data_IF_137796731297
#
_entry.id   IF_137796731297
#
_cell.length_a   1.000
_cell.length_b   1.000
_cell.length_c   1.000
_cell.angle_alpha   90.00
_cell.angle_beta   90.00
_cell.angle_gamma   90.00
#
_symmetry.space_group_name_H-M   'P 1'
#
loop_
_entity.id
_entity.type
_entity.pdbx_description
1 polymer ?
#
# COMPACT_ATOMS: atom_id res chain seq x y z
N UNK A 1 13.39 -10.29 -12.97
CA UNK A 1 12.73 -11.87 -13.56
C UNK A 1 13.22 -12.71 -13.68
N UNK A 2 12.35 -13.64 -12.14
CA UNK A 2 12.21 -14.71 -11.93
C UNK A 2 11.95 -15.54 -13.62
N UNK A 3 12.63 -16.96 -13.70
CA UNK A 3 12.22 -16.71 -14.97
C UNK A 3 11.32 -18.01 -14.84
N UNK A 4 10.05 -18.69 -14.63
CA UNK A 4 9.32 -19.70 -14.42
C UNK A 4 8.01 -19.21 -14.69
N UNK A 5 7.49 -18.17 -14.51
CA UNK A 5 5.46 -18.09 -14.23
C UNK A 5 5.53 -16.96 -15.41
N UNK A 6 4.67 -17.87 -16.49
CA UNK A 6 3.90 -16.88 -17.81
C UNK A 6 2.86 -16.37 -17.01
N UNK A 7 2.66 -15.45 -15.94
CA UNK A 7 2.00 -14.56 -15.52
C UNK A 7 1.72 -13.09 -16.58
N UNK A 8 0.32 -13.07 -17.08
CA UNK A 8 -0.13 -12.13 -17.82
C UNK A 8 -0.64 -10.87 -16.88
N UNK A 9 0.43 -9.56 -16.39
CA UNK A 9 0.31 -9.21 -15.36
C UNK A 9 -0.78 -7.86 -16.43
N UNK A 10 -2.17 -8.26 -15.50
CA UNK A 10 -3.32 -6.72 -16.56
C UNK A 10 -2.47 -5.48 -15.63
N UNK A 11 -2.78 -4.79 -14.90
CA UNK A 11 -2.22 -3.10 -14.09
C UNK A 11 -1.30 -3.75 -13.01
N UNK A 12 -0.65 -2.67 -13.16
CA UNK A 12 0.59 -2.55 -11.92
C UNK A 12 0.51 -1.11 -11.10
N UNK A 13 0.31 -1.36 -9.80
CA UNK A 13 0.23 0.14 -8.80
C UNK A 13 1.38 0.01 -8.26
N UNK A 14 1.63 1.17 -7.50
CA UNK A 14 2.30 1.59 -6.52
C UNK A 14 1.47 2.31 -5.01
N UNK A 15 2.26 1.41 -3.79
CA UNK A 15 1.40 1.86 -2.72
C UNK A 15 2.21 2.22 -1.98
N UNK A 16 2.73 3.70 -1.71
CA UNK A 16 3.83 3.74 -0.80
C UNK A 16 3.18 3.44 0.80
N UNK A 17 4.03 2.84 1.22
CA UNK A 17 3.54 2.11 2.61
C UNK A 17 4.21 3.05 3.95
N UNK A 18 3.95 3.28 5.06
CA UNK A 18 4.63 3.67 6.23
C UNK A 18 4.89 5.42 5.78
N UNK A 19 3.69 6.07 5.20
CA UNK A 19 4.34 7.22 4.77
C UNK A 19 4.01 7.76 5.96
N UNK A 20 4.76 8.88 6.43
CA UNK A 20 5.12 10.18 7.83
C UNK A 20 5.11 10.77 7.47
N UNK A 21 3.81 12.04 7.64
CA UNK A 21 3.68 12.88 7.15
C UNK A 21 3.16 13.40 5.43
N UNK A 22 4.08 14.47 4.90
CA UNK A 22 3.71 14.82 3.18
C UNK A 22 4.80 13.46 2.55
N UNK A 23 4.75 13.38 1.25
CA UNK A 23 5.06 12.97 0.56
C UNK A 23 6.62 13.43 0.05
N UNK A 24 7.68 12.82 0.37
CA UNK A 24 9.43 13.37 0.35
C UNK A 24 9.40 13.86 -1.00
N UNK A 25 9.61 14.91 -1.59
CA UNK A 25 9.85 15.64 -2.80
C UNK A 25 10.72 14.53 -3.46
N UNK A 26 11.64 14.02 -3.94
CA UNK A 26 12.43 12.76 -3.88
C UNK A 26 11.86 11.74 -4.41
N UNK A 27 10.83 11.25 -3.17
CA UNK A 27 10.18 10.25 -4.20
C UNK A 27 8.97 10.59 -4.86
N UNK A 28 7.98 12.14 -4.71
CA UNK A 28 7.35 12.70 -5.67
C UNK A 28 8.04 12.38 -7.09
N UNK A 29 9.09 12.95 -6.97
CA UNK A 29 10.18 12.88 -8.50
C UNK A 29 10.26 11.64 -9.18
N UNK A 30 10.57 11.00 -8.30
CA UNK A 30 10.77 9.26 -8.99
C UNK A 30 9.79 8.98 -9.35
N UNK A 31 8.26 8.81 -8.88
CA UNK A 31 6.81 8.84 -9.15
C UNK A 31 6.67 9.05 -10.69
N UNK A 32 7.05 10.44 -10.97
CA UNK A 32 6.40 11.20 -11.51
C UNK A 32 7.58 10.59 -13.18
N UNK A 33 8.90 10.25 -12.69
CA UNK A 33 9.96 9.94 -13.76
C UNK A 33 9.81 8.72 -13.99
N UNK A 34 9.50 7.49 -13.06
CA UNK A 34 9.30 6.11 -13.71
C UNK A 34 8.11 6.24 -13.96
N UNK A 35 6.93 7.04 -14.39
CA UNK A 35 5.31 6.30 -14.70
C UNK A 35 4.59 5.52 -13.90
N UNK A 36 5.03 5.54 -12.43
CA UNK A 36 4.33 4.86 -11.99
C UNK A 36 3.11 5.09 -11.41
N UNK A 37 2.04 4.38 -11.60
CA UNK A 37 0.58 4.26 -11.17
C UNK A 37 0.18 4.56 -10.11
N UNK A 38 0.53 5.58 -8.72
CA UNK A 38 0.24 5.37 -7.60
C UNK A 38 -1.18 5.34 -6.99
N UNK A 39 -1.47 4.11 -6.45
CA UNK A 39 -2.89 4.25 -6.21
C UNK A 39 -3.44 4.70 -4.57
N UNK A 40 -2.67 4.62 -3.52
CA UNK A 40 -2.59 4.92 -2.58
C UNK A 40 -1.79 5.25 -1.71
N UNK A 41 -1.73 5.82 -0.45
CA UNK A 41 -0.67 5.69 0.69
C UNK A 41 -1.48 5.11 1.88
N UNK A 42 -0.16 4.18 2.71
CA UNK A 42 -0.71 3.97 3.49
C UNK A 42 0.25 4.59 5.09
N UNK A 43 -0.33 5.12 5.65
CA UNK A 43 0.21 5.98 6.74
C UNK A 43 0.82 5.47 7.93
N UNK A 44 2.07 5.77 8.42
CA UNK A 44 2.37 4.78 9.58
C UNK A 44 1.72 5.22 10.72
N UNK A 45 1.97 3.86 11.57
CA UNK A 45 0.76 3.85 12.45
C UNK A 45 1.54 2.96 14.02
N UNK A 46 2.08 3.12 14.91
CA UNK A 46 2.55 3.20 16.60
C UNK A 46 1.72 1.66 16.62
N UNK A 47 0.17 1.57 16.38
CA UNK A 47 -0.49 0.06 17.13
C UNK A 47 -0.31 -0.84 16.03
N UNK A 48 0.35 -0.61 15.06
CA UNK A 48 1.35 -1.58 13.65
C UNK A 48 2.29 -2.43 14.66
N UNK A 49 3.18 -2.17 15.54
CA UNK A 49 4.15 -2.36 16.00
C UNK A 49 4.13 -4.01 16.99
N UNK A 50 2.69 -3.97 17.26
CA UNK A 50 2.73 -5.42 17.83
C UNK A 50 2.04 -6.03 17.03
N UNK A 51 1.47 -5.98 16.09
CA UNK A 51 0.77 -6.76 15.19
C UNK A 51 1.91 -7.20 14.05
N UNK A 52 3.22 -6.62 13.67
CA UNK A 52 4.35 -6.62 12.99
C UNK A 52 4.85 -7.95 13.79
N UNK A 53 5.18 -7.85 15.01
CA UNK A 53 6.47 -8.09 15.72
C UNK A 53 5.60 -9.82 16.07
N UNK A 54 4.10 -9.80 16.21
CA UNK A 54 3.05 -10.97 16.65
C UNK A 54 2.89 -11.54 15.73
N UNK A 55 3.05 -11.17 13.76
CA UNK A 55 2.87 -11.58 12.84
C UNK A 55 0.94 -11.87 12.84
N UNK A 56 0.11 -10.71 13.63
CA UNK A 56 -0.96 -10.76 13.02
C UNK A 56 -1.60 -9.74 11.96
N UNK A 57 -2.73 -10.56 11.30
CA UNK A 57 -2.99 -9.88 10.82
C UNK A 57 -3.91 -8.38 10.40
N UNK A 58 -3.75 -7.81 9.44
CA UNK A 58 -4.02 -6.03 9.46
C UNK A 58 -5.85 -6.25 9.78
N UNK A 59 -6.03 -7.24 8.87
CA UNK A 59 -7.86 -7.23 9.22
C UNK A 59 -8.22 -7.32 10.66
N UNK A 60 -7.48 -7.62 11.83
CA UNK A 60 -7.39 -7.84 13.13
C UNK A 60 -7.50 -6.00 13.77
N UNK A 61 -6.80 -5.38 13.26
CA UNK A 61 -6.83 -3.66 13.32
C UNK A 61 -8.41 -3.48 13.89
N UNK A 62 -8.33 -2.49 14.81
CA UNK A 62 -9.72 -1.57 14.94
C UNK A 62 -10.36 -0.60 13.33
N UNK A 63 -11.22 -1.09 13.21
CA UNK A 63 -11.55 -0.39 12.07
C UNK A 63 -11.39 1.15 11.87
N UNK A 64 -11.62 2.06 12.89
CA UNK A 64 -10.93 3.46 13.08
C UNK A 64 -9.35 3.90 12.96
N UNK A 65 -8.92 3.03 13.22
CA UNK A 65 -7.90 3.24 12.55
C UNK A 65 -6.98 3.42 11.33
N UNK A 66 -5.83 4.44 11.10
CA UNK A 66 -5.94 4.86 9.88
C UNK A 66 -5.57 4.14 8.69
N UNK A 67 -4.84 2.91 9.22
CA UNK A 67 -4.09 1.73 8.13
C UNK A 67 -5.27 0.84 7.72
N UNK A 68 -5.95 0.69 8.76
CA UNK A 68 -7.21 0.08 8.42
C UNK A 68 -7.97 0.25 7.48
N UNK A 69 -8.57 1.98 7.55
CA UNK A 69 -9.17 2.50 6.49
C UNK A 69 -8.12 2.61 5.23
N UNK A 70 -7.33 3.20 5.39
CA UNK A 70 -6.62 3.24 4.01
C UNK A 70 -6.35 1.40 2.85
N UNK A 71 -6.10 0.57 3.76
CA UNK A 71 -6.08 -0.60 3.32
C UNK A 71 -7.20 -1.37 2.54
N UNK A 72 -8.84 -0.88 3.56
CA UNK A 72 -9.64 -1.02 3.19
C UNK A 72 -10.02 -0.32 1.92
N UNK A 73 -10.14 1.31 2.05
CA UNK A 73 -9.72 1.46 0.99
C UNK A 73 -9.63 1.17 -0.61
N UNK A 74 -8.12 0.51 -0.85
CA UNK A 74 -6.97 -0.17 -1.39
C UNK A 74 -7.94 -0.84 -1.83
N UNK A 75 -8.36 -1.91 -1.12
CA UNK A 75 -9.22 -3.46 -1.61
C UNK A 75 -10.57 -3.32 -2.17
N UNK A 76 -10.98 -2.07 -2.09
CA UNK A 76 -12.26 -1.44 -2.49
C UNK A 76 -11.90 -1.27 -3.70
N UNK A 77 -10.85 -0.41 -4.64
CA UNK A 77 -10.20 0.24 -5.41
C UNK A 77 -10.20 -1.03 -6.57
N UNK A 78 -9.28 -2.27 -6.17
CA UNK A 78 -8.43 -3.08 -6.42
C UNK A 78 -9.94 -4.35 -6.87
N UNK A 79 -10.74 -4.19 -6.10
CA UNK A 79 -11.52 -5.33 -6.06
C UNK A 79 -12.86 -5.24 -7.05
N UNK A 80 -13.14 -3.78 -6.76
CA UNK A 80 -14.26 -3.32 -7.35
C UNK A 80 -13.96 -2.42 -8.76
N UNK A 81 -13.29 -3.11 -9.84
CA UNK A 81 -12.65 -2.66 -11.02
C UNK A 81 -12.20 -4.13 -11.36
N UNK A 82 -13.00 -5.01 -11.19
CA UNK A 82 -12.83 -6.37 -12.39
C UNK A 82 -14.14 -6.13 -12.87
#
# INVERSE_FOLDING_TARGET
MVPALEIGVGRVYLIVNRLQGEMPAPLTEAIEQYELELLSTVPDDPAMAEFEFTGRPLVELPEDTAVYQAVSKIAGRIIGNW
#
